data_IF_567302294262
#
_entry.id   IF_567302294262
#
_cell.length_a   1.000
_cell.length_b   1.000
_cell.length_c   1.000
_cell.angle_alpha   90.00
_cell.angle_beta   90.00
_cell.angle_gamma   90.00
#
_symmetry.space_group_name_H-M   'P 1'
#
loop_
_entity.id
_entity.type
_entity.pdbx_description
1 polymer ?
#
# COMPACT_ATOMS: atom_id res chain seq x y z
N UNK A 1 8.14 20.40 17.59
CA UNK A 1 9.21 19.94 16.85
C UNK A 1 8.82 20.67 15.54
N UNK A 2 9.54 21.82 14.82
CA UNK A 2 9.72 22.25 13.18
C UNK A 2 9.58 21.46 12.38
N UNK A 3 8.74 22.06 11.75
CA UNK A 3 8.49 20.88 9.85
C UNK A 3 10.19 20.96 8.96
N UNK A 4 10.87 21.94 9.67
CA UNK A 4 12.18 22.15 9.21
C UNK A 4 13.35 21.06 9.91
N UNK A 5 13.92 19.99 9.80
CA UNK A 5 14.51 19.55 10.23
C UNK A 5 15.98 20.47 10.48
N UNK A 6 16.36 21.15 9.93
CA UNK A 6 17.42 21.87 10.39
C UNK A 6 17.19 22.84 11.60
N UNK A 7 15.85 23.43 12.09
CA UNK A 7 15.95 23.96 12.84
C UNK A 7 15.29 23.31 14.18
N UNK A 8 15.33 22.19 13.83
CA UNK A 8 15.13 21.25 15.26
C UNK A 8 16.66 20.39 15.85
N UNK A 9 17.65 21.03 15.42
CA UNK A 9 19.13 21.06 15.55
C UNK A 9 19.48 21.82 16.31
N UNK A 10 19.77 20.85 17.66
CA UNK A 10 20.57 22.51 18.70
C UNK A 10 21.17 23.28 18.42
N UNK A 11 21.00 24.75 18.69
CA UNK A 11 21.07 25.55 18.61
C UNK A 11 21.07 26.54 17.24
N UNK A 12 20.03 25.87 16.32
CA UNK A 12 19.59 26.10 14.92
C UNK A 12 17.98 26.81 15.09
N UNK A 13 17.67 26.67 16.23
CA UNK A 13 15.95 27.27 16.53
C UNK A 13 15.43 28.60 15.64
N UNK A 14 16.65 29.36 15.82
CA UNK A 14 16.03 31.00 15.22
C UNK A 14 17.32 31.11 13.84
N UNK A 15 17.52 29.87 13.41
CA UNK A 15 19.08 30.64 12.77
C UNK A 15 17.93 30.95 10.78
N UNK A 16 18.02 31.87 10.10
CA UNK A 16 17.45 32.67 9.27
C UNK A 16 18.22 33.62 8.50
N UNK A 17 19.48 33.53 8.42
CA UNK A 17 20.17 34.66 7.95
C UNK A 17 20.25 33.72 6.33
N UNK A 18 21.35 34.47 5.47
CA UNK A 18 20.74 33.71 4.16
C UNK A 18 21.84 32.28 3.51
N UNK A 19 22.76 32.38 4.40
CA UNK A 19 23.55 31.34 4.87
C UNK A 19 23.01 30.13 5.24
N UNK A 20 22.10 30.78 6.30
CA UNK A 20 21.55 29.49 7.42
C UNK A 20 20.00 28.95 6.10
N UNK A 21 19.39 29.84 5.64
CA UNK A 21 18.01 29.61 4.30
C UNK A 21 18.86 28.25 3.16
N UNK A 22 20.02 28.60 2.94
CA UNK A 22 20.87 27.66 2.18
C UNK A 22 20.75 26.51 3.14
N UNK A 23 21.47 25.84 3.77
CA UNK A 23 21.98 25.11 4.58
C UNK A 23 20.42 24.44 4.64
N UNK A 24 19.88 25.15 5.49
CA UNK A 24 18.14 24.41 5.74
C UNK A 24 17.83 23.90 4.25
N UNK A 25 17.71 24.69 3.22
CA UNK A 25 17.46 23.73 1.94
C UNK A 25 18.18 22.58 2.00
N UNK A 26 19.58 22.42 2.09
CA UNK A 26 20.75 21.93 1.71
C UNK A 26 19.98 20.25 2.48
N UNK A 27 20.16 21.07 4.13
CA UNK A 27 19.49 19.41 4.77
C UNK A 27 18.49 18.65 4.57
N UNK A 28 17.59 19.74 4.38
CA UNK A 28 16.29 19.50 4.12
C UNK A 28 16.04 18.35 2.84
N UNK A 29 17.10 18.49 1.85
CA UNK A 29 16.98 17.93 0.76
C UNK A 29 18.03 16.14 0.93
N UNK A 30 18.95 16.76 1.95
CA UNK A 30 19.36 15.10 2.60
C UNK A 30 18.45 14.50 3.47
N UNK A 31 18.06 14.83 4.35
CA UNK A 31 17.04 14.33 5.04
C UNK A 31 15.81 13.55 4.37
N UNK A 32 15.20 13.94 3.72
CA UNK A 32 13.96 13.59 2.40
C UNK A 32 14.96 12.70 1.80
N UNK A 33 16.12 12.55 1.40
CA UNK A 33 16.61 11.30 0.64
C UNK A 33 16.71 10.12 1.49
N UNK A 34 17.31 10.56 2.56
CA UNK A 34 17.99 9.27 3.35
C UNK A 34 16.82 8.54 4.01
N UNK A 35 15.80 9.23 4.24
CA UNK A 35 14.04 8.65 4.80
C UNK A 35 13.41 7.57 3.94
N UNK A 36 13.66 8.20 2.82
CA UNK A 36 13.32 7.11 1.40
C UNK A 36 14.40 6.08 1.71
N UNK A 37 15.28 6.39 1.52
CA UNK A 37 16.44 5.51 1.42
C UNK A 37 16.74 4.67 2.60
N UNK A 38 16.66 4.91 4.00
CA UNK A 38 16.60 4.04 4.98
C UNK A 38 15.39 3.25 5.44
N UNK A 39 14.23 4.54 5.94
CA UNK A 39 12.80 3.96 6.34
C UNK A 39 12.04 3.78 5.70
N UNK A 40 11.74 3.55 4.34
CA UNK A 40 11.36 2.89 3.73
C UNK A 40 12.16 1.59 2.63
N UNK A 41 12.87 2.01 2.40
CA UNK A 41 13.78 1.39 0.71
C UNK A 41 14.28 -0.02 1.85
N UNK A 42 14.89 0.58 2.37
CA UNK A 42 16.01 -0.38 3.40
C UNK A 42 15.32 -1.74 4.22
N UNK A 43 14.08 -0.95 5.05
CA UNK A 43 13.07 -1.63 5.94
C UNK A 43 12.62 -2.51 5.26
N UNK A 44 11.76 -2.27 3.67
CA UNK A 44 11.34 -3.02 2.96
C UNK A 44 12.23 -4.14 2.56
N UNK A 45 13.50 -3.90 2.26
CA UNK A 45 14.29 -4.64 1.28
C UNK A 45 14.37 -5.86 2.63
N UNK A 46 14.92 -5.16 3.89
CA UNK A 46 14.75 -6.17 4.73
C UNK A 46 13.67 -7.16 4.93
N UNK A 47 12.34 -6.67 5.14
CA UNK A 47 11.45 -7.39 5.21
C UNK A 47 10.70 -8.53 4.10
N UNK A 48 11.55 -8.11 2.76
CA UNK A 48 11.00 -9.13 1.54
C UNK A 48 12.40 -9.74 0.97
N UNK A 49 13.51 -9.97 2.02
CA UNK A 49 14.87 -10.33 2.10
C UNK A 49 15.38 -10.31 0.75
N UNK A 50 14.55 -9.20 0.39
CA UNK A 50 15.53 -8.77 -1.15
C UNK A 50 16.83 -8.13 -1.35
N UNK A 51 17.85 -8.30 -1.54
CA UNK A 51 19.52 -7.07 -1.81
C UNK A 51 18.88 -5.92 -2.26
N UNK A 52 19.61 -4.88 -2.20
CA UNK A 52 20.09 -3.50 -3.05
C UNK A 52 20.49 -4.00 -4.28
N UNK A 53 21.07 -5.24 -4.95
CA UNK A 53 21.15 -5.50 -6.68
C UNK A 53 19.96 -5.66 -6.95
N UNK A 54 18.88 -6.17 -6.34
CA UNK A 54 17.31 -6.73 -6.89
C UNK A 54 17.95 -8.08 -6.82
N UNK A 55 18.55 -8.63 -6.17
CA UNK A 55 18.60 -10.77 -5.81
C UNK A 55 17.04 -10.57 -4.91
N UNK A 56 16.68 -11.40 -4.79
CA UNK A 56 15.66 -12.19 -4.55
C UNK A 56 16.52 -13.50 -4.09
N UNK A 57 16.45 -14.25 -2.91
CA UNK A 57 16.46 -15.84 -2.21
C UNK A 57 15.96 -16.62 -3.14
N UNK A 58 16.09 -17.88 -4.00
CA UNK A 58 15.29 -18.36 -4.74
C UNK A 58 14.28 -19.32 -3.53
N UNK A 59 13.29 -18.92 -4.04
CA UNK A 59 12.38 -19.43 -3.50
C UNK A 59 11.83 -21.15 -3.27
N UNK A 60 12.34 -21.53 -2.04
CA UNK A 60 11.90 -23.10 -1.91
C UNK A 60 10.77 -23.10 -1.48
N UNK A 61 9.65 -23.70 -2.90
CA UNK A 61 8.67 -24.37 -2.51
C UNK A 61 8.75 -26.09 -1.44
N UNK A 62 7.81 -25.88 -0.81
CA UNK A 62 7.74 -27.21 0.54
C UNK A 62 7.81 -28.38 -1.14
N UNK A 63 8.85 -29.71 -0.94
CA UNK A 63 8.80 -30.40 -1.74
C UNK A 63 7.84 -31.22 -1.96
N UNK A 64 7.19 -32.23 -3.15
CA UNK A 64 6.26 -32.63 -3.27
C UNK A 64 6.53 -34.50 -2.59
N UNK A 65 7.80 -35.05 -2.82
CA UNK A 65 8.94 -35.88 -2.32
C UNK A 65 9.28 -36.03 -1.25
N UNK A 66 8.19 -35.95 -0.12
CA UNK A 66 8.93 -36.54 1.04
C UNK A 66 7.93 -37.86 1.90
N UNK A 67 7.70 -38.94 1.00
CA UNK A 67 7.37 -40.07 1.37
C UNK A 67 8.37 -40.97 2.64
N UNK A 68 8.88 -40.13 2.93
CA UNK A 68 9.29 -40.64 4.31
C UNK A 68 8.58 -40.35 5.87
N UNK A 69 8.24 -41.60 6.84
CA UNK A 69 7.79 -41.75 7.67
C UNK A 69 8.37 -40.67 8.99
N UNK A 70 9.68 -39.92 8.76
CA UNK A 70 10.37 -39.55 9.33
C UNK A 70 10.01 -38.22 9.54
N UNK A 71 9.60 -37.26 8.25
CA UNK A 71 8.74 -35.94 8.09
C UNK A 71 7.71 -35.67 8.62
N UNK A 72 7.08 -36.11 9.52
CA UNK A 72 5.84 -35.32 9.98
C UNK A 72 5.98 -34.61 10.66
N UNK A 73 7.09 -33.42 10.69
CA UNK A 73 6.97 -32.48 11.22
C UNK A 73 7.17 -31.12 10.10
N UNK A 74 5.83 -31.28 9.26
CA UNK A 74 5.79 -30.90 7.92
C UNK A 74 5.00 -29.57 8.53
N UNK A 75 6.33 -28.26 8.26
CA UNK A 75 5.77 -27.20 7.66
C UNK A 75 4.46 -26.37 9.13
N UNK A 76 5.12 -26.30 10.58
CA UNK A 76 4.45 -25.70 11.61
C UNK A 76 4.64 -23.95 10.99
N UNK A 77 3.75 -23.69 10.20
CA UNK A 77 3.32 -22.63 10.02
C UNK A 77 2.99 -21.53 11.49
N UNK A 78 2.49 -22.01 12.40
CA UNK A 78 3.34 -21.25 13.65
C UNK A 78 4.64 -21.08 14.03
N UNK A 79 5.80 -21.12 13.07
CA UNK A 79 7.43 -21.04 13.11
C UNK A 79 7.54 -19.71 12.50
N UNK A 80 6.89 -19.01 11.68
CA UNK A 80 6.84 -17.62 11.52
C UNK A 80 6.53 -16.61 12.39
N UNK A 81 6.79 -15.95 13.14
CA UNK A 81 6.93 -15.35 14.24
C UNK A 81 5.92 -14.47 13.68
N UNK A 82 5.01 -13.78 14.29
CA UNK A 82 3.93 -12.88 13.66
C UNK A 82 4.44 -11.51 14.05
N UNK A 83 5.10 -10.74 13.11
CA UNK A 83 5.35 -9.10 12.70
C UNK A 83 4.75 -8.21 12.36
N UNK A 84 3.31 -7.81 13.36
CA UNK A 84 2.23 -7.25 12.62
C UNK A 84 2.87 -6.21 12.45
N UNK A 85 4.00 -5.12 12.45
CA UNK A 85 4.54 -4.36 11.59
C UNK A 85 5.24 -4.26 10.77
N UNK A 86 5.59 -5.89 10.41
CA UNK A 86 6.03 -6.12 9.17
C UNK A 86 4.79 -5.69 7.62
N UNK A 87 3.53 -6.61 8.00
CA UNK A 87 2.40 -6.42 6.89
C UNK A 87 1.86 -5.10 7.06
N UNK A 88 1.93 -4.60 8.26
CA UNK A 88 1.82 -3.03 8.31
C UNK A 88 2.61 -2.11 6.98
N UNK A 89 3.65 -2.40 6.93
CA UNK A 89 4.42 -1.37 6.30
C UNK A 89 4.46 -1.80 4.88
N UNK A 90 4.32 -3.21 4.72
CA UNK A 90 4.30 -3.68 3.14
C UNK A 90 2.58 -3.03 2.39
N UNK A 91 1.82 -2.71 3.46
CA UNK A 91 0.36 -2.38 3.11
C UNK A 91 0.64 -0.96 2.69
N UNK A 92 1.34 -0.47 3.73
CA UNK A 92 1.57 1.18 3.87
C UNK A 92 2.40 1.76 2.37
N UNK A 93 3.41 0.99 1.99
CA UNK A 93 4.11 1.14 1.11
C UNK A 93 2.99 1.27 -0.19
N UNK A 94 1.92 0.34 -0.08
CA UNK A 94 1.45 -0.07 -1.65
C UNK A 94 0.34 1.24 -1.67
N UNK A 95 0.07 1.83 -0.21
CA UNK A 95 -0.70 2.74 -0.49
C UNK A 95 -0.10 4.50 -0.72
N UNK A 96 1.06 4.21 -0.58
CA UNK A 96 2.08 5.45 -0.14
C UNK A 96 3.10 5.49 -1.79
N UNK A 97 2.96 4.28 -3.00
CA UNK A 97 3.86 4.25 -3.68
C UNK A 97 4.18 5.26 -5.11
N UNK A 98 2.70 5.86 -5.00
CA UNK A 98 3.26 6.77 -6.23
C UNK A 98 3.32 8.29 -5.41
N UNK A 99 2.81 8.18 -3.80
CA UNK A 99 3.70 9.78 -3.28
C UNK A 99 4.82 9.28 -3.25
N UNK A 100 5.83 8.19 -3.05
CA UNK A 100 7.50 8.15 -3.31
C UNK A 100 8.14 8.47 -4.57
N UNK A 101 7.41 7.98 -5.70
CA UNK A 101 7.74 7.89 -6.83
C UNK A 101 7.75 10.06 -7.02
N UNK A 102 6.79 10.39 -6.99
CA UNK A 102 6.46 11.74 -7.15
C UNK A 102 7.51 12.75 -6.22
N UNK A 103 7.85 12.09 -5.13
CA UNK A 103 8.73 12.61 -4.12
C UNK A 103 10.07 12.93 -4.86
N UNK A 104 10.91 11.72 -5.53
CA UNK A 104 11.41 11.60 -6.16
C UNK A 104 12.01 12.17 -7.26
N UNK A 105 10.76 12.68 -8.01
CA UNK A 105 10.66 13.27 -8.97
C UNK A 105 10.92 14.48 -8.76
N UNK A 106 10.23 15.42 -7.91
CA UNK A 106 10.64 16.50 -7.45
C UNK A 106 11.53 16.66 -7.28
N UNK A 107 12.19 15.57 -5.88
CA UNK A 107 14.03 15.89 -6.00
C UNK A 107 14.94 16.04 -6.66
N UNK A 108 14.59 15.23 -7.51
CA UNK A 108 16.01 15.03 -9.18
C UNK A 108 15.63 16.18 -10.04
N UNK A 109 14.77 17.22 -9.57
CA UNK A 109 14.72 18.62 -10.41
C UNK A 109 15.62 19.67 -9.22
N UNK A 110 15.50 19.23 -7.97
CA UNK A 110 16.29 19.99 -7.07
C UNK A 110 17.68 19.53 -7.34
N UNK A 111 18.26 18.43 -6.85
CA UNK A 111 19.52 18.31 -7.22
C UNK A 111 20.23 17.48 -7.99
N UNK A 112 21.19 17.14 -8.22
CA UNK A 112 21.81 16.55 -9.41
C UNK A 112 22.12 15.38 -8.67
N UNK A 113 21.56 13.81 -9.23
CA UNK A 113 22.60 12.64 -8.69
C UNK A 113 23.67 12.43 -8.97
N UNK A 114 24.02 11.34 -8.08
CA UNK A 114 25.46 11.11 -7.47
C UNK A 114 25.96 12.50 -6.70
N UNK A 115 25.26 13.49 -6.59
CA UNK A 115 25.98 15.14 -6.16
C UNK A 115 26.24 14.31 -4.35
N UNK A 116 27.73 14.87 -3.66
CA UNK A 116 27.81 14.56 -2.19
C UNK A 116 27.15 15.59 -2.03
N UNK A 117 26.32 14.85 -0.24
CA UNK A 117 26.29 16.15 0.83
C UNK A 117 26.63 16.95 0.93
N UNK A 118 26.00 17.98 1.02
CA UNK A 118 27.04 19.36 1.60
C UNK A 118 27.17 19.21 3.19
N UNK A 119 28.08 19.09 4.26
CA UNK A 119 28.25 19.29 5.62
C UNK A 119 27.88 19.87 6.27
N UNK A 120 26.76 19.42 7.24
CA UNK A 120 26.29 21.06 7.68
C UNK A 120 27.10 21.63 9.04
N UNK A 121 26.76 22.70 9.05
CA UNK A 121 27.98 23.20 10.28
C UNK A 121 27.77 22.63 11.59
N UNK A 122 26.92 21.81 12.42
CA UNK A 122 26.45 21.04 13.11
C UNK A 122 26.95 19.31 13.06
N UNK A 123 27.53 19.38 12.14
CA UNK A 123 28.33 17.75 11.54
C UNK A 123 29.83 17.85 11.97
N UNK A 124 29.93 16.96 12.88
CA UNK A 124 31.20 16.44 13.80
C UNK A 124 32.03 15.61 12.71
N UNK A 125 33.18 15.13 13.32
CA UNK A 125 33.72 13.57 13.16
C UNK A 125 32.50 12.39 13.39
N UNK A 126 31.56 12.82 14.68
CA UNK A 126 31.10 11.44 14.96
C UNK A 126 29.65 11.46 14.94
N UNK A 127 29.16 12.44 14.20
CA UNK A 127 27.79 12.88 13.51
C UNK A 127 27.63 12.91 11.87
N UNK A 128 28.40 13.07 10.99
CA UNK A 128 28.41 13.20 10.15
C UNK A 128 27.91 12.56 9.15
N UNK A 129 26.94 13.25 8.46
CA UNK A 129 26.01 12.41 7.40
C UNK A 129 26.79 12.41 5.93
N UNK A 130 27.53 11.44 6.06
CA UNK A 130 28.32 11.68 4.54
C UNK A 130 27.67 10.83 3.60
N UNK A 131 27.87 10.86 2.01
CA UNK A 131 26.82 10.35 1.10
C UNK A 131 26.68 11.26 -0.27
N UNK A 132 25.62 10.70 -0.78
CA UNK A 132 25.41 11.44 -1.97
C UNK A 132 23.94 11.32 -2.40
N UNK A 133 23.66 12.00 -3.34
CA UNK A 133 22.09 11.85 -3.91
C UNK A 133 21.76 11.28 -4.80
N UNK A 134 21.15 10.03 -4.78
CA UNK A 134 21.08 8.55 -5.92
C UNK A 134 19.46 8.40 -5.61
N UNK A 135 19.20 9.36 -6.12
CA UNK A 135 17.78 9.08 -6.79
C UNK A 135 17.43 8.42 -7.80
N UNK A 136 18.02 8.02 -8.89
CA UNK A 136 18.37 7.05 -10.20
C UNK A 136 18.20 5.27 -9.16
N UNK A 137 18.63 5.21 -8.67
CA UNK A 137 18.88 4.15 -7.58
C UNK A 137 17.71 3.57 -6.93
N UNK A 138 17.58 4.80 -5.86
CA UNK A 138 16.33 4.66 -5.14
C UNK A 138 14.90 4.74 -5.62
N UNK A 139 14.42 4.91 -7.15
CA UNK A 139 13.63 4.84 -7.87
C UNK A 139 13.27 3.34 -8.15
N UNK A 140 14.65 3.21 -9.10
CA UNK A 140 14.85 1.21 -9.21
C UNK A 140 14.66 0.36 -8.29
N UNK A 141 14.84 0.69 -6.83
CA UNK A 141 14.42 -0.25 -5.65
C UNK A 141 13.14 0.12 -5.03
N UNK A 142 12.60 1.23 -5.26
CA UNK A 142 11.26 1.14 -4.99
C UNK A 142 10.65 0.63 -5.58
N UNK A 143 10.58 -0.01 -7.35
CA UNK A 143 10.14 -0.36 -8.37
C UNK A 143 9.93 -1.61 -8.35
N UNK A 144 11.56 -2.01 -7.53
CA UNK A 144 11.67 -3.27 -7.26
C UNK A 144 10.92 -3.76 -6.15
N UNK A 145 10.61 -3.36 -4.98
CA UNK A 145 9.73 -3.44 -3.72
C UNK A 145 8.34 -3.49 -4.47
N UNK A 146 8.24 -2.97 -5.35
CA UNK A 146 6.67 -3.02 -5.77
C UNK A 146 6.51 -4.40 -6.42
N UNK A 147 7.18 -4.50 -7.47
CA UNK A 147 6.84 -6.34 -8.07
C UNK A 147 7.35 -7.17 -6.97
N UNK A 148 8.01 -6.92 -6.51
CA UNK A 148 8.10 -8.28 -5.22
C UNK A 148 6.84 -8.45 -4.22
N UNK A 149 6.33 -7.38 -3.88
CA UNK A 149 5.05 -7.40 -3.28
C UNK A 149 4.06 -7.72 -4.24
N UNK A 150 3.95 -6.87 -5.45
CA UNK A 150 3.10 -7.54 -6.44
C UNK A 150 2.87 -9.40 -6.91
N UNK A 151 4.08 -9.90 -6.93
CA UNK A 151 4.33 -10.98 -7.29
C UNK A 151 4.13 -12.00 -5.53
N UNK A 152 4.38 -11.47 -4.47
CA UNK A 152 3.98 -12.11 -3.00
C UNK A 152 2.52 -12.44 -3.00
N UNK A 153 1.59 -11.38 -3.62
CA UNK A 153 0.23 -11.05 -4.11
C UNK A 153 -0.49 -12.24 -4.48
N UNK A 154 0.45 -12.10 -5.71
CA UNK A 154 -0.01 -13.11 -6.39
C UNK A 154 0.14 -14.45 -5.91
N UNK A 155 1.05 -15.12 -5.72
CA UNK A 155 1.95 -16.08 -4.96
C UNK A 155 0.98 -16.89 -4.26
N UNK A 156 0.04 -15.62 -3.11
CA UNK A 156 -1.14 -16.37 -2.19
C UNK A 156 -2.32 -16.74 -2.98
N UNK A 157 -2.39 -16.52 -4.07
CA UNK A 157 -3.47 -17.71 -4.36
C UNK A 157 -2.79 -18.67 -4.72
N UNK A 158 -1.70 -19.46 -5.50
CA UNK A 158 -1.37 -20.45 -5.61
C UNK A 158 -0.80 -21.53 -4.17
N UNK A 159 -0.55 -20.50 -2.78
CA UNK A 159 -0.30 -20.98 -1.40
C UNK A 159 -1.61 -21.57 -0.98
N UNK A 160 -2.81 -20.52 -1.36
CA UNK A 160 -4.34 -20.63 -1.16
C UNK A 160 -4.83 -22.08 -1.62
N UNK A 161 -4.71 -22.14 -2.92
CA UNK A 161 -5.50 -23.47 -3.23
C UNK A 161 -4.51 -24.62 -2.97
N UNK A 162 -3.09 -24.67 -2.38
CA UNK A 162 -2.31 -25.66 -1.74
C UNK A 162 -2.94 -25.93 -0.27
N UNK A 163 -3.18 -24.69 0.34
CA UNK A 163 -3.82 -24.79 1.65
C UNK A 163 -4.91 -25.46 1.88
N UNK A 164 -5.77 -25.11 0.70
CA UNK A 164 -7.35 -25.97 0.46
C UNK A 164 -7.67 -27.12 0.49
N UNK A 165 -6.49 -27.49 -0.52
CA UNK A 165 -6.16 -29.31 -0.93
C UNK A 165 -5.72 -30.20 0.39
N UNK A 166 -5.15 -29.81 1.34
CA UNK A 166 -4.58 -29.56 2.53
C UNK A 166 -6.20 -29.33 3.69
N UNK A 167 -7.20 -28.81 3.37
CA UNK A 167 -7.93 -28.92 4.04
C UNK A 167 -7.64 -28.13 5.19
N UNK A 168 -6.65 -26.71 5.49
CA UNK A 168 -6.42 -26.21 6.05
C UNK A 168 -7.02 -25.31 6.92
N UNK A 169 -7.27 -25.03 8.56
CA UNK A 169 -8.37 -24.50 9.29
C UNK A 169 -8.57 -22.74 8.66
N UNK A 170 -7.68 -22.67 8.13
CA UNK A 170 -7.76 -21.05 7.17
C UNK A 170 -8.47 -21.07 6.14
N UNK A 171 -8.55 -21.87 5.18
CA UNK A 171 -9.15 -22.33 4.08
C UNK A 171 -10.49 -22.70 4.12
N UNK A 172 -10.75 -23.62 5.13
CA UNK A 172 -11.98 -23.63 6.23
C UNK A 172 -12.71 -22.24 6.74
N UNK A 173 -12.23 -21.94 7.12
CA UNK A 173 -12.70 -20.28 7.54
C UNK A 173 -13.09 -19.00 6.66
N UNK A 174 -12.18 -18.96 5.44
CA UNK A 174 -12.24 -18.02 4.37
C UNK A 174 -13.44 -18.81 3.66
N UNK A 175 -13.58 -19.70 3.42
CA UNK A 175 -14.94 -20.67 2.69
C UNK A 175 -16.09 -20.24 3.66
N UNK A 176 -16.13 -20.35 4.64
CA UNK A 176 -17.10 -20.24 5.53
C UNK A 176 -17.85 -18.74 5.82
N UNK A 177 -16.68 -17.74 5.49
CA UNK A 177 -16.74 -16.25 5.53
C UNK A 177 -17.51 -15.95 4.19
N UNK A 178 -16.85 -16.48 2.94
CA UNK A 178 -17.88 -16.43 1.81
C UNK A 178 -19.03 -16.36 1.84
N UNK A 179 -19.73 -18.15 2.31
CA UNK A 179 -20.77 -18.13 1.96
C UNK A 179 -21.64 -17.22 2.96
N UNK A 180 -21.39 -16.73 4.07
CA UNK A 180 -22.00 -15.93 4.92
C UNK A 180 -22.37 -14.67 4.43
N UNK A 181 -20.79 -14.00 4.03
CA UNK A 181 -21.04 -12.44 3.34
C UNK A 181 -21.82 -12.79 2.38
N UNK A 182 -21.85 -14.01 1.19
CA UNK A 182 -23.12 -13.78 -0.34
C UNK A 182 -24.35 -13.82 0.45
N UNK A 183 -24.41 -15.02 1.18
CA UNK A 183 -25.91 -14.76 1.44
C UNK A 183 -26.28 -13.61 2.40
N UNK A 184 -25.76 -13.32 3.20
CA UNK A 184 -25.78 -11.62 3.87
C UNK A 184 -26.41 -10.18 2.96
N UNK A 185 -25.50 -10.33 1.58
CA UNK A 185 -26.00 -9.21 0.62
C UNK A 185 -26.42 -9.66 -0.62
N UNK A 186 -27.39 -10.97 -0.52
CA UNK A 186 -28.51 -11.41 -1.31
C UNK A 186 -29.39 -11.15 -0.39
N UNK A 187 -29.65 -11.01 0.79
CA UNK A 187 -30.48 -10.64 1.60
C UNK A 187 -30.87 -9.07 1.85
N UNK A 188 -29.78 -8.52 1.76
CA UNK A 188 -29.92 -6.94 1.80
C UNK A 188 -29.85 -6.37 0.43
N UNK A 189 -30.95 -5.77 -0.12
CA UNK A 189 -31.37 -5.30 -1.43
C UNK A 189 -30.50 -3.87 -1.40
N UNK A 190 -30.32 -2.96 -0.15
CA UNK A 190 -29.84 -1.67 0.03
C UNK A 190 -28.57 -1.44 -0.91
N UNK A 191 -27.41 -2.65 -0.77
CA UNK A 191 -25.91 -2.55 -1.32
C UNK A 191 -26.24 -3.58 -2.37
N UNK A 192 -26.33 -3.82 -4.31
CA UNK A 192 -26.01 -4.11 -5.11
C UNK A 192 -23.99 -4.86 -5.05
N UNK A 193 -24.05 -5.94 -4.17
CA UNK A 193 -23.09 -6.49 -4.30
C UNK A 193 -23.28 -7.70 -5.11
N UNK A 194 -22.37 -8.00 -6.02
CA UNK A 194 -21.84 -9.48 -6.24
C UNK A 194 -20.52 -9.86 -6.27
N UNK A 195 -20.55 -11.12 -5.62
CA UNK A 195 -19.02 -11.75 -4.66
C UNK A 195 -18.75 -13.21 -5.05
N UNK A 196 -17.97 -13.14 -5.90
CA UNK A 196 -17.36 -14.71 -6.60
C UNK A 196 -16.28 -15.20 -6.10
N UNK A 197 -15.87 -16.26 -5.95
CA UNK A 197 -14.58 -16.77 -5.70
C UNK A 197 -13.86 -16.95 -7.18
N UNK A 198 -12.29 -16.34 -7.59
CA UNK A 198 -11.67 -16.69 -8.55
C UNK A 198 -11.10 -18.23 -8.33
N UNK A 199 -11.79 -19.15 -9.62
CA UNK A 199 -11.41 -20.50 -9.76
C UNK A 199 -11.90 -21.52 -8.98
N UNK A 200 -12.79 -20.87 -7.88
CA UNK A 200 -13.53 -21.80 -6.43
C UNK A 200 -12.35 -21.82 -5.56
N UNK A 201 -11.15 -20.72 -5.55
CA UNK A 201 -10.00 -20.73 -4.39
C UNK A 201 -10.91 -19.64 -3.46
N UNK A 202 -11.22 -19.81 -2.14
CA UNK A 202 -11.17 -18.92 -1.13
C UNK A 202 -10.40 -17.92 -0.78
N UNK A 203 -9.48 -17.72 -1.02
CA UNK A 203 -8.08 -16.77 -1.12
C UNK A 203 -8.42 -15.78 -2.12
N UNK A 204 -9.27 -15.57 -3.10
CA UNK A 204 -9.04 -14.75 -3.83
C UNK A 204 -10.29 -14.25 -4.62
N UNK A 205 -11.07 -13.20 -3.93
CA UNK A 205 -12.50 -12.51 -4.06
C UNK A 205 -12.65 -11.86 -5.12
N UNK A 206 -13.62 -11.97 -6.25
CA UNK A 206 -13.96 -11.13 -7.27
C UNK A 206 -15.20 -10.25 -6.63
N UNK A 207 -15.09 -8.59 -6.86
CA UNK A 207 -16.31 -8.52 -6.29
C UNK A 207 -16.38 -7.18 -7.33
N UNK A 208 -17.58 -7.64 -7.79
CA UNK A 208 -18.09 -6.58 -8.52
C UNK A 208 -19.78 -5.67 -7.31
N UNK A 209 -18.89 -4.10 -7.14
CA UNK A 209 -19.93 -3.34 -6.64
C UNK A 209 -20.32 -2.21 -7.74
N UNK A 210 -21.66 -2.20 -7.71
CA UNK A 210 -22.52 -1.39 -8.59
C UNK A 210 -22.87 0.49 -7.85
N UNK A 211 -22.24 1.33 -8.05
CA UNK A 211 -22.42 1.92 -7.36
C UNK A 211 -24.16 2.66 -6.92
N UNK A 212 -24.28 2.95 -5.72
CA UNK A 212 -25.59 3.40 -5.29
C UNK A 212 -26.19 4.57 -5.60
N UNK A 213 -27.89 3.87 -5.90
CA UNK A 213 -28.28 5.38 -6.25
C UNK A 213 -28.39 6.79 -5.35
N UNK A 214 -28.22 8.05 -6.17
CA UNK A 214 -27.91 8.95 -5.37
C UNK A 214 -26.52 9.04 -4.55
N UNK A 215 -25.60 8.63 -5.38
CA UNK A 215 -24.25 8.55 -4.54
C UNK A 215 -23.32 9.36 -5.84
N UNK A 216 -22.22 9.80 -5.34
CA UNK A 216 -21.36 9.86 -7.03
C UNK A 216 -21.18 8.73 -7.11
N UNK A 217 -20.87 7.70 -7.10
CA UNK A 217 -20.57 6.59 -7.66
C UNK A 217 -21.91 5.91 -8.72
N UNK A 218 -23.02 6.24 -8.44
CA UNK A 218 -24.27 6.22 -9.33
C UNK A 218 -24.14 5.66 -10.36
N UNK A 219 -24.51 4.51 -11.13
CA UNK A 219 -24.42 3.94 -12.11
C UNK A 219 -23.45 3.69 -12.38
N UNK A 220 -22.39 3.60 -11.51
CA UNK A 220 -20.88 3.17 -11.69
C UNK A 220 -21.15 1.26 -11.37
N UNK A 221 -20.17 0.73 -12.27
CA UNK A 221 -19.75 -0.71 -12.10
C UNK A 221 -18.73 -0.58 -11.70
N UNK A 222 -17.72 -1.25 -10.82
CA UNK A 222 -16.44 -1.29 -10.10
C UNK A 222 -15.93 -2.99 -9.49
N UNK A 223 -14.92 -3.58 -10.49
CA UNK A 223 -14.47 -5.01 -10.38
C UNK A 223 -13.36 -4.27 -9.05
N UNK A 224 -13.54 -5.16 -8.15
CA UNK A 224 -12.54 -5.46 -7.22
C UNK A 224 -11.88 -7.09 -6.70
N UNK A 225 -10.72 -6.95 -6.35
CA UNK A 225 -10.30 -8.20 -6.53
C UNK A 225 -9.54 -7.78 -5.03
N UNK A 226 -9.82 -9.43 -3.69
CA UNK A 226 -9.19 -9.31 -2.78
C UNK A 226 -8.68 -10.31 -2.49
N UNK A 227 -7.52 -10.72 -2.31
CA UNK A 227 -6.28 -11.28 -2.18
C UNK A 227 -6.14 -11.80 -0.63
N UNK A 228 -6.62 -12.81 -0.05
CA UNK A 228 -6.14 -13.15 1.30
C UNK A 228 -4.83 -13.85 1.70
N UNK A 229 -4.22 -13.61 2.27
CA UNK A 229 -2.96 -14.28 2.35
C UNK A 229 -3.28 -16.09 3.03
N UNK A 230 -2.57 -17.05 2.94
CA UNK A 230 -2.57 -18.38 3.56
C UNK A 230 -2.27 -17.61 4.98
N UNK A 231 -1.73 -16.97 5.49
CA UNK A 231 -1.52 -16.59 6.90
C UNK A 231 -2.60 -15.39 7.50
N UNK A 232 -4.01 -15.52 7.19
CA UNK A 232 -5.17 -14.87 7.57
C UNK A 232 -5.74 -15.27 8.66
N UNK A 233 -5.95 -14.38 9.92
CA UNK A 233 -5.69 -12.79 9.44
C UNK A 233 -4.72 -12.18 10.28
N UNK A 234 -3.38 -13.25 10.44
CA UNK A 234 -1.86 -12.42 10.71
C UNK A 234 -1.73 -11.32 9.60
N UNK A 235 -1.78 -11.82 8.33
CA UNK A 235 -1.21 -10.90 7.08
C UNK A 235 -2.87 -10.62 6.93
N UNK A 236 -2.89 -9.49 6.72
CA UNK A 236 -4.46 -9.08 5.69
C UNK A 236 -4.43 -8.81 4.59
N UNK A 237 -5.61 -8.92 3.86
CA UNK A 237 -5.82 -9.03 2.97
C UNK A 237 -5.40 -7.45 1.65
N UNK A 238 -5.33 -8.08 0.78
CA UNK A 238 -4.67 -6.94 0.14
C UNK A 238 -6.01 -6.47 -1.21
N UNK A 239 -6.48 -5.24 -1.65
CA UNK A 239 -7.65 -5.10 -2.51
C UNK A 239 -6.51 -4.75 -3.45
N UNK A 240 -7.23 -4.72 -5.10
CA UNK A 240 -7.03 -3.99 -6.19
C UNK A 240 -8.54 -3.86 -6.69
N UNK A 241 -8.45 -2.09 -7.08
CA UNK A 241 -9.40 -2.13 -7.88
C UNK A 241 -8.79 -2.23 -9.78
N UNK A 242 -9.80 -3.66 -10.53
CA UNK A 242 -9.58 -3.39 -11.85
C UNK A 242 -10.16 -2.52 -12.63
N UNK A 243 -11.34 -2.00 -12.02
CA UNK A 243 -11.84 -0.94 -13.07
C UNK A 243 -11.28 0.21 -12.35
N UNK A 244 -10.73 1.17 -13.15
CA UNK A 244 -10.17 2.39 -12.93
C UNK A 244 -11.00 3.32 -12.33
N UNK A 245 -11.11 4.47 -11.39
CA UNK A 245 -11.43 4.72 -10.46
C UNK A 245 -10.66 5.98 -10.01
N UNK A 246 -11.07 7.25 -10.50
CA UNK A 246 -10.22 8.58 -9.79
C UNK A 246 -11.20 9.23 -8.76
N UNK A 247 -10.40 8.62 -7.93
CA UNK A 247 -10.98 8.66 -5.59
C UNK A 247 -9.34 8.93 -4.64
N UNK A 248 -9.67 9.91 -4.32
CA UNK A 248 -8.65 10.10 -3.17
C UNK A 248 -8.08 9.31 -2.46
N UNK A 249 -9.23 8.08 -1.63
CA UNK A 249 -8.57 6.57 -1.66
C UNK A 249 -8.21 5.70 -2.12
N UNK A 250 -8.14 5.87 -3.63
CA UNK A 250 -7.87 4.96 -4.80
C UNK A 250 -6.43 5.14 -5.46
N UNK A 251 -5.47 4.69 -5.39
CA UNK A 251 -4.06 4.75 -5.91
C UNK A 251 -3.98 4.93 -7.27
N UNK A 252 -3.36 4.88 -8.30
CA UNK A 252 -3.36 5.14 -9.54
C UNK A 252 -3.37 4.40 -10.33
N UNK A 253 -2.13 2.99 -9.98
CA UNK A 253 -2.79 1.46 -9.80
C UNK A 253 -3.86 0.58 -9.25
N UNK A 254 -5.13 1.33 -8.47
CA UNK A 254 -6.06 0.51 -8.33
C UNK A 254 -5.93 0.26 -6.74
N UNK A 255 -4.85 0.83 -6.51
CA UNK A 255 -4.82 -0.05 -4.55
C UNK A 255 -5.63 0.95 -4.03
N UNK A 256 -6.58 0.46 -3.17
CA UNK A 256 -7.56 1.05 -2.11
C UNK A 256 -7.25 1.61 -0.58
N UNK A 257 -7.30 2.61 0.01
CA UNK A 257 -6.86 3.33 1.05
C UNK A 257 -8.00 2.75 2.40
N UNK A 258 -7.51 1.78 2.99
CA UNK A 258 -9.37 1.63 4.08
C UNK A 258 -8.35 0.67 5.15
N UNK A 259 -9.30 0.94 6.67
CA UNK A 259 -8.74 0.76 7.64
C UNK A 259 -10.40 -0.74 8.02
N UNK A 260 -10.26 -1.64 8.26
CA UNK A 260 -11.39 -2.64 8.39
C UNK A 260 -11.73 -2.48 10.06
N UNK A 261 -12.73 -2.52 10.22
CA UNK A 261 -13.25 -2.45 11.52
C UNK A 261 -12.58 -3.94 12.86
N UNK A 262 -13.05 -5.27 11.63
CA UNK A 262 -12.44 -6.44 12.33
C UNK A 262 -11.61 -6.96 11.30
N UNK A 263 -10.29 -6.77 11.53
CA UNK A 263 -9.24 -6.91 10.67
C UNK A 263 -9.10 -8.85 9.91
N UNK A 264 -9.85 -9.49 11.19
CA UNK A 264 -10.02 -11.06 10.80
C UNK A 264 -11.64 -11.43 10.22
N UNK A 265 -12.45 -10.44 9.85
CA UNK A 265 -13.36 -11.13 9.21
C UNK A 265 -13.52 -9.94 7.69
N UNK A 266 -14.18 -10.80 6.85
CA UNK A 266 -13.82 -10.61 5.14
C UNK A 266 -15.02 -9.62 5.08
N UNK A 267 -15.50 -9.71 5.94
CA UNK A 267 -17.35 -8.78 5.30
C UNK A 267 -16.81 -7.65 5.94
N UNK A 268 -16.25 -7.03 6.88
CA UNK A 268 -15.59 -6.11 7.42
C UNK A 268 -14.64 -5.23 6.61
N UNK A 269 -13.66 -6.14 5.94
CA UNK A 269 -12.78 -5.60 4.45
C UNK A 269 -13.14 -4.94 3.82
N UNK A 270 -14.65 -5.62 3.13
CA UNK A 270 -15.48 -5.39 2.20
C UNK A 270 -16.29 -4.00 2.20
N UNK A 271 -16.68 -3.71 3.55
CA UNK A 271 -17.47 -2.66 4.05
C UNK A 271 -17.23 -1.71 4.18
N UNK A 272 -15.64 -1.38 4.66
CA UNK A 272 -14.45 -0.22 4.92
C UNK A 272 -14.37 -0.13 3.50
N UNK A 273 -14.53 -1.13 2.77
CA UNK A 273 -13.70 -0.20 1.31
C UNK A 273 -14.80 0.22 0.66
N UNK A 274 -16.06 -0.41 0.88
CA UNK A 274 -17.25 0.67 0.35
C UNK A 274 -17.14 1.82 1.26
N UNK A 275 -17.81 1.83 2.31
CA UNK A 275 -17.79 3.09 3.29
C UNK A 275 -16.57 4.08 2.96
N UNK A 276 -14.97 3.51 2.55
CA UNK A 276 -14.05 4.28 2.19
C UNK A 276 -14.80 4.92 1.04
N UNK A 277 -14.85 4.74 -0.24
CA UNK A 277 -15.28 5.57 -1.40
C UNK A 277 -17.04 6.24 -1.24
N UNK A 278 -18.17 5.96 -0.62
CA UNK A 278 -19.37 6.23 -0.42
C UNK A 278 -18.66 7.57 0.85
N UNK A 279 -18.00 7.72 1.49
CA UNK A 279 -17.68 8.82 2.29
C UNK A 279 -17.32 10.32 1.95
N UNK A 280 -18.76 11.38 1.59
CA UNK A 280 -19.10 12.30 1.04
C UNK A 280 -18.39 13.86 1.85
N UNK A 281 -17.80 13.57 2.92
CA UNK A 281 -17.21 14.59 3.88
C UNK A 281 -16.32 14.26 4.49
N UNK A 282 -15.03 13.64 4.70
CA UNK A 282 -14.28 12.89 5.55
C UNK A 282 -13.68 14.33 5.75
N UNK A 283 -13.21 14.02 7.57
CA UNK A 283 -12.13 14.59 7.63
C UNK A 283 -10.84 14.86 6.89
N UNK A 284 -10.17 16.18 6.78
CA UNK A 284 -8.32 15.45 6.52
C UNK A 284 -7.57 15.10 7.57
N UNK A 285 -7.25 13.77 6.59
CA UNK A 285 -6.37 13.21 7.03
C UNK A 285 -5.20 12.55 6.19
N UNK A 286 -4.10 13.21 6.58
CA UNK A 286 -2.46 13.27 5.07
C UNK A 286 -2.40 11.35 5.02
N UNK A 287 -2.91 10.61 5.77
CA UNK A 287 -2.81 9.27 6.00
C UNK A 287 -3.50 8.71 4.93
N UNK A 288 -4.56 9.44 4.49
CA UNK A 288 -5.30 8.95 3.95
C UNK A 288 -5.49 9.10 1.94
N UNK A 289 -4.73 10.19 1.77
CA UNK A 289 -4.17 10.68 0.37
C UNK A 289 -3.49 9.90 -0.51
N UNK A 290 -3.58 8.84 -0.49
CA UNK A 290 -2.89 7.98 -1.70
C UNK A 290 -2.88 8.59 -3.48
N UNK A 291 -4.04 8.74 -3.39
CA UNK A 291 -3.84 9.48 -4.80
C UNK A 291 -3.99 11.27 -4.72
N UNK A 292 -2.33 12.04 -4.86
CA UNK A 292 -2.54 12.99 -4.74
C UNK A 292 -3.11 14.00 -5.18
N UNK A 293 -3.05 13.39 -6.69
CA UNK A 293 -4.11 14.84 -7.31
C UNK A 293 -5.69 14.85 -7.40
N UNK A 294 -5.99 13.81 -6.54
CA UNK A 294 -7.47 13.42 -6.49
C UNK A 294 -7.61 14.35 -5.49
N UNK A 295 -6.53 14.17 -4.27
CA UNK A 295 -6.71 14.20 -3.44
C UNK A 295 -6.35 15.96 -2.83
N UNK A 296 -5.43 16.86 -4.08
CA UNK A 296 -5.36 18.20 -4.19
C UNK A 296 -6.63 18.95 -4.97
N UNK A 297 -7.58 18.75 -5.28
CA UNK A 297 -8.99 18.58 -6.14
C UNK A 297 -9.56 18.66 -5.20
N UNK A 298 -9.77 17.94 -4.28
CA UNK A 298 -10.96 17.37 -3.41
C UNK A 298 -10.79 18.10 -1.96
N UNK A 299 -9.63 18.77 -1.61
CA UNK A 299 -9.47 19.80 -0.24
C UNK A 299 -8.87 20.84 -0.77
N UNK A 300 -9.44 20.82 -2.52
CA UNK A 300 -8.90 22.57 -2.83
C UNK A 300 -10.06 23.32 -2.87
N UNK A 301 -9.72 24.47 -3.76
CA UNK A 301 -10.59 25.37 -3.75
C UNK A 301 -12.21 25.44 -4.22
N UNK A 302 -13.28 26.10 -4.62
CA UNK A 302 -14.38 25.83 -5.20
C UNK A 302 -13.91 25.21 -6.21
N UNK A 303 -13.59 25.94 -7.12
CA UNK A 303 -13.26 25.31 -8.84
C UNK A 303 -12.57 24.10 -9.00
N UNK A 304 -11.34 23.53 -7.61
CA UNK A 304 -10.86 22.45 -7.48
C UNK A 304 -11.97 20.94 -7.41
N UNK A 305 -12.58 21.32 -6.32
CA UNK A 305 -13.67 20.49 -6.05
C UNK A 305 -14.81 20.50 -7.45
N UNK A 306 -15.20 21.08 -8.05
CA UNK A 306 -15.99 20.97 -9.46
C UNK A 306 -15.18 20.35 -10.20
N UNK A 307 -13.31 20.65 -10.38
CA UNK A 307 -12.51 19.27 -10.70
C UNK A 307 -13.00 18.09 -11.06
N UNK A 308 -12.27 17.95 -9.70
CA UNK A 308 -12.16 16.68 -8.84
C UNK A 308 -13.94 15.69 -8.99
N UNK A 309 -15.18 16.41 -9.06
CA UNK A 309 -16.86 15.85 -8.96
C UNK A 309 -16.66 15.33 -10.81
N UNK A 310 -16.02 16.22 -11.67
CA UNK A 310 -16.44 16.25 -13.19
C UNK A 310 -15.24 14.88 -13.32
N UNK A 311 -14.09 14.79 -12.94
CA UNK A 311 -13.05 13.66 -12.94
C UNK A 311 -14.08 12.09 -12.82
N UNK A 312 -14.29 12.63 -11.22
CA UNK A 312 -14.86 11.31 -10.79
C UNK A 312 -15.98 10.55 -11.36
N UNK A 313 -17.03 11.51 -11.67
CA UNK A 313 -18.17 11.45 -12.64
C UNK A 313 -18.01 10.48 -14.20
N UNK A 314 -16.49 11.33 -14.37
CA UNK A 314 -16.18 10.62 -15.84
C UNK A 314 -15.02 8.97 -15.76
N UNK A 315 -14.74 9.05 -14.58
CA UNK A 315 -14.42 7.49 -14.23
C UNK A 315 -15.62 7.00 -13.93
N UNK A 316 -16.38 7.31 -13.27
CA UNK A 316 -17.74 6.64 -12.88
C UNK A 316 -18.12 6.24 -14.20
N UNK A 317 -18.37 6.96 -15.21
CA UNK A 317 -19.25 6.46 -16.73
C UNK A 317 -18.40 5.65 -17.28
N UNK A 318 -16.99 5.59 -17.74
CA UNK A 318 -16.11 4.66 -17.84
C UNK A 318 -15.77 3.14 -17.43
N UNK A 319 -16.13 3.37 -16.07
CA UNK A 319 -16.18 2.11 -15.37
C UNK A 319 -17.49 0.91 -16.17
N UNK A 320 -18.60 1.22 -16.83
CA UNK A 320 -19.36 0.81 -17.66
C UNK A 320 -18.76 0.16 -19.08
N UNK A 321 -18.33 0.67 -19.98
CA UNK A 321 -17.37 0.52 -20.76
C UNK A 321 -16.28 -0.68 -21.05
#
# INVERSE_FOLDING_TARGET
>A
MSSNPYENEPGFESANDDHDRKNQKDYAAKIRHETIRISVIQRLEEYLNISAAGTTPPYTPPSEDSDSDLDRDVLDDSAVAFEPFKDFCKRRFLWYYDSYLTAIEKARKEVKDLQPFARMPFEGSGNAMEGKFDYTELERRLRFIRTTLDAETAHWATEGLLSQKKESGVAANLQRQFEQVVEAYKRDKSVTLDIELDNKNPFVWNITYFGRPMTNLDGGLFNIKLYFSPRFPEEQPRAKFETPLFHHRIGLDGTPCYTPKRPDDAKSHIESIIGALEEVSPPYDPRTLVNVEASKLFWGSVDDKKNYNRKLRRSVQSSME
#
